data_IF_695620530913
#
_entry.id   IF_695620530913
#
_cell.length_a   1.000
_cell.length_b   1.000
_cell.length_c   1.000
_cell.angle_alpha   90.00
_cell.angle_beta   90.00
_cell.angle_gamma   90.00
#
_symmetry.space_group_name_H-M   'P 1'
#
loop_
_entity.id
_entity.type
_entity.pdbx_description
1 polymer ?
#
# COMPACT_ATOMS: atom_id res chain seq x y z
N UNK A 1 8.94 -19.31 -6.84
CA UNK A 1 8.73 -19.47 -6.57
C UNK A 1 8.06 -17.57 -5.45
N UNK A 2 9.39 -17.58 -4.46
CA UNK A 2 9.63 -16.51 -3.49
C UNK A 2 10.13 -15.23 -4.61
N UNK A 3 10.91 -15.48 -5.31
CA UNK A 3 12.03 -14.16 -6.02
C UNK A 3 10.73 -13.83 -6.78
N UNK A 4 9.68 -14.25 -7.31
CA UNK A 4 8.74 -13.69 -8.39
C UNK A 4 7.71 -13.02 -7.17
N UNK A 5 7.59 -13.19 -5.96
CA UNK A 5 6.38 -12.73 -5.68
C UNK A 5 7.31 -11.11 -4.71
N UNK A 6 8.35 -10.98 -4.04
CA UNK A 6 9.07 -10.19 -3.80
C UNK A 6 9.79 -8.99 -4.97
N UNK A 7 9.41 -9.72 -6.45
CA UNK A 7 10.01 -8.49 -7.00
C UNK A 7 8.42 -7.63 -7.72
N UNK A 8 7.52 -8.60 -7.25
CA UNK A 8 6.15 -7.91 -7.54
C UNK A 8 5.48 -7.08 -6.40
N UNK A 9 6.02 -7.10 -4.99
CA UNK A 9 5.96 -6.13 -3.91
C UNK A 9 6.61 -5.22 -3.95
N UNK A 10 8.12 -5.60 -4.91
CA UNK A 10 9.34 -4.00 -5.20
C UNK A 10 8.42 -3.48 -5.82
N UNK A 11 8.06 -3.92 -7.00
CA UNK A 11 7.14 -3.02 -7.87
C UNK A 11 6.00 -2.24 -7.22
N UNK A 12 5.43 -2.52 -7.09
CA UNK A 12 3.89 -2.17 -5.91
C UNK A 12 4.97 -1.07 -5.24
N UNK A 13 5.94 -1.43 -4.68
CA UNK A 13 6.56 -0.29 -3.74
C UNK A 13 6.95 1.10 -4.07
N UNK A 14 7.78 0.67 -5.17
CA UNK A 14 8.38 2.10 -6.04
C UNK A 14 6.92 2.46 -6.67
N UNK A 15 6.20 1.34 -7.19
CA UNK A 15 5.00 2.54 -7.86
C UNK A 15 4.54 3.06 -6.88
N UNK A 16 4.00 3.12 -5.68
CA UNK A 16 3.90 3.75 -4.60
C UNK A 16 4.32 4.94 -4.07
N UNK A 17 5.91 4.90 -3.87
CA UNK A 17 6.52 6.01 -3.81
C UNK A 17 7.25 6.52 -4.91
N UNK A 18 6.43 6.54 -6.03
CA UNK A 18 6.64 7.22 -7.50
C UNK A 18 5.72 7.79 -7.30
N UNK A 19 4.48 7.84 -6.79
CA UNK A 19 3.39 8.20 -7.31
C UNK A 19 2.85 7.50 -8.59
N UNK A 20 3.15 6.55 -8.71
CA UNK A 20 3.20 5.59 -10.09
C UNK A 20 1.52 4.74 -9.71
N UNK A 21 0.41 5.12 -9.79
CA UNK A 21 -0.49 4.29 -10.15
C UNK A 21 -0.54 3.06 -10.88
N UNK A 22 -0.52 3.18 -11.93
CA UNK A 22 -0.27 1.88 -13.14
C UNK A 22 0.77 0.89 -12.89
N UNK A 23 2.35 1.57 -12.06
CA UNK A 23 3.13 0.96 -11.72
C UNK A 23 2.16 -0.14 -10.60
N UNK A 24 1.75 0.79 -9.53
CA UNK A 24 1.51 -0.06 -8.38
C UNK A 24 0.36 -1.17 -8.89
N UNK A 25 -0.42 -0.76 -9.61
CA UNK A 25 -1.50 -1.82 -10.02
C UNK A 25 -1.07 -2.96 -10.96
N UNK A 26 -0.30 -2.68 -11.81
CA UNK A 26 0.77 -3.53 -12.84
C UNK A 26 0.28 -5.32 -12.59
N UNK A 27 0.41 -5.72 -11.85
CA UNK A 27 0.20 -7.06 -10.73
C UNK A 27 -0.78 -7.29 -9.74
N UNK A 28 -2.19 -6.42 -9.87
CA UNK A 28 -3.29 -6.72 -9.51
C UNK A 28 -4.20 -8.00 -10.33
N UNK A 29 -4.64 -8.31 -9.40
CA UNK A 29 -6.14 -9.07 -9.93
C UNK A 29 -6.70 -7.95 -10.28
N UNK A 30 -7.47 -7.75 -11.48
CA UNK A 30 -9.08 -7.31 -11.97
C UNK A 30 -9.88 -6.86 -10.83
N UNK A 31 -10.24 -8.20 -10.03
CA UNK A 31 -11.15 -8.12 -8.42
C UNK A 31 -10.50 -7.96 -7.59
N UNK A 32 -8.97 -7.69 -7.09
CA UNK A 32 -8.36 -7.58 -5.88
C UNK A 32 -9.15 -6.71 -4.60
N UNK A 33 -9.03 -7.49 -3.90
CA UNK A 33 -9.55 -7.23 -2.39
C UNK A 33 -8.76 -5.88 -1.56
N UNK A 34 -9.08 -4.88 -1.48
CA UNK A 34 -7.90 -3.85 -0.20
C UNK A 34 -8.52 -3.64 0.69
N UNK A 35 -7.94 -3.49 2.16
CA UNK A 35 -8.31 -3.34 3.28
C UNK A 35 -7.17 -2.45 3.94
N UNK A 36 -7.47 -1.24 4.23
CA UNK A 36 -6.90 -0.61 5.20
C UNK A 36 -7.34 -0.90 6.85
N UNK A 37 -6.77 -1.27 7.65
CA UNK A 37 -6.84 -1.88 9.10
C UNK A 37 -6.03 -0.60 10.20
N UNK A 38 -6.78 0.61 10.71
CA UNK A 38 -6.24 1.21 11.68
C UNK A 38 -6.66 0.62 13.02
N UNK A 39 -5.64 0.44 14.23
CA UNK A 39 -5.51 0.03 15.30
C UNK A 39 -6.63 -1.29 15.51
N UNK A 40 -6.09 -1.87 14.26
CA UNK A 40 -6.86 -3.79 14.77
C UNK A 40 -8.85 -3.40 14.00
N UNK A 41 -8.86 -2.20 13.15
CA UNK A 41 -10.50 -1.94 13.00
C UNK A 41 -9.90 -2.30 11.41
N UNK A 42 -10.83 -2.85 10.85
CA UNK A 42 -10.92 -2.17 9.04
C UNK A 42 -12.11 -0.98 8.93
N UNK A 43 -11.23 0.41 8.21
CA UNK A 43 -11.70 1.04 8.08
C UNK A 43 -12.28 1.79 6.49
N UNK A 44 -11.77 0.74 5.91
CA UNK A 44 -11.81 0.66 4.31
C UNK A 44 -12.05 -0.34 3.55
N UNK A 45 -12.22 -0.96 3.22
CA UNK A 45 -12.70 -1.75 1.90
C UNK A 45 -12.76 -1.75 0.54
N UNK A 46 -11.85 -1.84 -0.46
CA UNK A 46 -11.83 -1.66 -1.92
C UNK A 46 -12.63 -2.80 -2.84
N UNK A 47 -13.11 -3.08 -3.75
CA UNK A 47 -13.25 -3.92 -4.33
C UNK A 47 -13.09 -3.69 -5.77
N UNK A 48 -12.62 -4.43 -6.51
CA UNK A 48 -11.83 -4.52 -7.53
C UNK A 48 -10.80 -2.94 -8.08
N UNK A 49 -9.84 -3.41 -9.11
CA UNK A 49 -9.06 -2.49 -9.52
C UNK A 49 -9.05 -1.09 -9.71
N UNK A 50 -11.02 -0.65 -10.18
CA UNK A 50 -10.82 0.38 -10.26
C UNK A 50 -11.45 1.06 -9.20
N UNK A 51 -11.76 1.25 -8.04
CA UNK A 51 -12.00 1.30 -6.28
C UNK A 51 -10.80 1.93 -5.81
N UNK A 52 -9.84 0.87 -6.31
CA UNK A 52 -8.50 1.21 -5.76
C UNK A 52 -7.85 2.44 -6.67
N UNK A 53 -8.02 1.96 -7.81
CA UNK A 53 -7.45 3.27 -8.54
C UNK A 53 -7.85 4.44 -7.98
N UNK A 54 -9.20 4.65 -7.79
CA UNK A 54 -9.60 6.19 -7.68
C UNK A 54 -9.37 6.75 -6.71
N UNK A 55 -9.43 5.21 -5.30
CA UNK A 55 -8.84 5.95 -4.22
C UNK A 55 -7.45 6.53 -4.10
N UNK A 56 -6.41 5.62 -5.05
CA UNK A 56 -4.77 5.76 -4.95
C UNK A 56 -4.59 7.55 -5.57
N UNK A 57 -5.62 7.53 -6.41
CA UNK A 57 -5.30 8.62 -7.04
C UNK A 57 -5.93 10.17 -6.46
N UNK A 58 -6.79 10.07 -5.79
CA UNK A 58 -7.21 11.08 -4.66
C UNK A 58 -6.44 10.98 -3.40
N UNK A 59 -5.62 10.38 -2.96
CA UNK A 59 -4.57 10.03 -2.05
C UNK A 59 -3.23 10.71 -3.06
N UNK A 60 -2.96 10.76 -4.09
CA UNK A 60 -1.57 11.68 -4.32
C UNK A 60 -1.79 13.04 -3.62
N UNK A 61 -2.86 13.53 -3.59
CA UNK A 61 -3.05 15.09 -3.45
C UNK A 61 -2.68 15.30 -1.95
N UNK A 62 -2.84 14.40 -1.21
CA UNK A 62 -2.29 14.35 0.40
C UNK A 62 -1.15 14.69 1.09
N UNK A 63 -0.29 14.09 0.11
CA UNK A 63 1.34 13.91 0.44
C UNK A 63 2.20 14.69 -1.16
N UNK A 64 3.09 15.53 -0.81
CA UNK A 64 3.86 16.52 -0.95
C UNK A 64 5.55 15.15 -1.59
N UNK A 65 5.50 14.36 -0.32
CA UNK A 65 6.38 13.02 -0.70
C UNK A 65 5.63 11.95 0.22
N UNK A 66 5.70 10.91 0.02
CA UNK A 66 5.60 9.53 0.36
C UNK A 66 6.57 8.31 0.17
N UNK A 67 6.80 7.81 1.52
CA UNK A 67 8.16 6.63 1.04
C UNK A 67 7.97 5.63 2.08
N UNK A 68 7.63 4.56 1.47
CA UNK A 68 7.61 2.89 2.17
C UNK A 68 8.77 2.33 1.69
N UNK A 69 9.43 1.91 2.63
CA UNK A 69 10.89 1.25 3.36
C UNK A 69 10.62 0.13 4.02
N UNK A 70 10.27 -1.08 2.73
CA UNK A 70 10.64 -2.60 3.69
C UNK A 70 11.92 -2.80 4.39
N UNK A 71 11.35 -3.22 5.48
CA UNK A 71 12.35 -3.44 6.98
C UNK A 71 12.14 -4.89 7.06
N UNK A 72 11.26 -5.51 6.75
CA UNK A 72 11.18 -7.42 6.77
C UNK A 72 10.43 -7.65 5.83
N UNK A 73 10.62 -9.06 5.47
CA UNK A 73 9.82 -9.76 4.30
C UNK A 73 9.80 -11.34 5.08
N UNK A 74 8.60 -11.69 4.63
CA UNK A 74 8.42 -12.97 5.23
C UNK A 74 7.46 -13.61 4.33
N UNK A 75 7.78 -14.91 3.37
CA UNK A 75 6.68 -15.39 2.72
C UNK A 75 6.21 -16.83 3.39
N UNK A 76 4.97 -16.52 3.38
CA UNK A 76 3.72 -17.91 3.12
C UNK A 76 3.52 -18.49 2.39
N UNK A 77 2.89 -19.62 2.62
CA UNK A 77 1.95 -20.53 1.31
C UNK A 77 0.93 -19.59 1.46
N UNK A 78 1.09 -19.25 0.11
CA UNK A 78 -0.43 -18.33 -0.73
C UNK A 78 0.06 -16.66 -0.28
N UNK A 79 0.78 -16.25 0.80
CA UNK A 79 1.02 -15.19 1.03
C UNK A 79 2.59 -14.24 1.14
N UNK A 80 2.57 -13.00 1.47
CA UNK A 80 3.69 -12.62 1.56
C UNK A 80 3.27 -11.58 2.49
N UNK A 81 4.28 -11.50 3.93
CA UNK A 81 3.91 -10.01 4.62
C UNK A 81 5.34 -9.87 4.49
N UNK A 82 5.52 -7.96 4.74
CA UNK A 82 6.10 -6.86 4.73
C UNK A 82 6.03 -6.67 5.98
N UNK A 83 6.75 -5.68 7.10
CA UNK A 83 7.20 -4.61 7.76
C UNK A 83 7.79 -3.35 7.11
N UNK A 84 6.94 -2.18 7.32
CA UNK A 84 7.38 -0.95 6.35
C UNK A 84 7.95 0.30 7.60
N UNK A 85 9.02 1.01 7.19
CA UNK A 85 8.89 2.28 7.92
C UNK A 85 8.65 2.85 6.72
N UNK A 86 7.27 4.04 7.45
CA UNK A 86 6.97 4.70 6.47
C UNK A 86 7.37 6.57 6.95
N UNK A 87 7.24 7.10 5.39
CA UNK A 87 7.38 8.18 5.88
C UNK A 87 7.08 9.54 4.96
N UNK A 88 6.39 10.24 5.18
CA UNK A 88 5.82 11.44 4.11
C UNK A 88 5.63 12.63 4.72
N UNK A 89 5.42 13.60 3.73
CA UNK A 89 4.92 15.33 4.20
C UNK A 89 3.82 15.25 4.25
N UNK A 90 3.16 15.92 4.34
CA UNK A 90 1.45 16.30 3.96
C UNK A 90 1.49 17.64 3.01
N UNK A 91 0.85 17.09 1.81
CA UNK A 91 0.18 18.40 0.79
C UNK A 91 -0.25 19.15 1.51
N UNK A 92 -1.54 18.85 2.50
CA UNK A 92 -2.53 19.43 2.74
C UNK A 92 -2.70 19.75 4.55
N UNK A 93 -3.60 20.54 5.26
CA UNK A 93 -4.56 20.33 6.15
C UNK A 93 -4.92 19.04 6.23
N UNK A 94 -5.17 18.18 7.70
CA UNK A 94 -6.07 17.16 8.03
C UNK A 94 -7.05 17.58 9.14
N UNK A 95 -8.41 16.60 9.00
CA UNK A 95 -9.13 17.10 10.10
C UNK A 95 -9.06 16.70 11.60
N UNK A 96 -7.86 16.29 11.47
CA UNK A 96 -7.35 15.48 12.75
C UNK A 96 -5.85 16.03 13.47
N UNK A 97 -6.01 17.54 12.80
CA UNK A 97 -5.06 18.82 13.35
C UNK A 97 -3.66 18.66 12.65
N UNK A 98 -3.35 17.78 11.88
CA UNK A 98 -2.05 17.37 11.27
C UNK A 98 -2.32 18.57 9.79
N UNK A 99 -1.19 19.12 9.81
CA UNK A 99 -0.40 20.64 9.02
C UNK A 99 0.35 19.96 7.89
N UNK A 100 -0.34 20.94 6.97
CA UNK A 100 0.79 21.26 5.81
C UNK A 100 1.61 21.12 5.88
N UNK A 101 2.81 20.44 5.61
CA UNK A 101 4.41 20.57 6.11
C UNK A 101 4.45 19.76 6.84
N UNK A 102 3.95 19.26 7.71
CA UNK A 102 4.08 18.15 8.78
C UNK A 102 4.93 17.06 8.07
N UNK A 103 5.89 16.38 9.09
CA UNK A 103 6.32 15.05 8.73
C UNK A 103 5.49 13.94 9.55
N UNK A 104 5.33 12.74 8.54
CA UNK A 104 5.07 11.21 9.24
C UNK A 104 5.72 10.58 9.19
N UNK A 105 5.41 9.85 10.23
CA UNK A 105 6.55 8.47 10.73
C UNK A 105 5.58 7.35 10.89
N UNK A 106 5.53 6.33 10.35
CA UNK A 106 4.91 5.21 11.48
C UNK A 106 5.61 3.66 10.71
N UNK A 107 5.34 2.66 11.53
CA UNK A 107 5.83 1.93 11.08
C UNK A 107 4.01 1.01 10.71
N UNK A 108 4.22 0.28 9.84
CA UNK A 108 3.43 -0.63 8.92
C UNK A 108 3.04 -1.65 9.05
N UNK A 109 2.52 -2.54 8.44
CA UNK A 109 2.29 -3.99 7.87
C UNK A 109 1.28 -3.92 6.71
N UNK A 110 2.11 -4.79 6.01
CA UNK A 110 1.45 -5.09 4.19
C UNK A 110 1.45 -7.14 4.45
N UNK A 111 -0.11 -7.49 4.29
CA UNK A 111 -0.30 -8.65 3.77
C UNK A 111 -0.76 -8.98 2.19
N UNK A 112 -0.04 -9.14 1.29
CA UNK A 112 -0.27 -9.89 0.22
C UNK A 112 -0.79 -11.20 -0.03
N UNK A 113 -1.83 -11.49 -1.00
CA UNK A 113 -2.45 -12.69 -1.04
C UNK A 113 -1.91 -12.97 -2.41
N UNK A 114 -1.85 -13.64 -2.69
CA UNK A 114 -1.07 -14.42 -4.21
C UNK A 114 -2.05 -15.71 -5.01
N UNK A 115 -2.62 -15.27 -5.53
CA UNK A 115 -3.10 -16.22 -7.04
C UNK A 115 -1.88 -16.45 -8.38
N UNK A 116 -1.12 -17.35 -8.48
CA UNK A 116 -0.03 -17.14 -9.56
C UNK A 116 0.96 -16.14 -9.10
N UNK A 117 1.13 -15.42 -10.19
CA UNK A 117 1.66 -14.04 -10.24
C UNK A 117 0.67 -12.84 -9.95
N UNK A 118 -0.47 -12.78 -9.50
CA UNK A 118 -1.44 -11.55 -9.26
C UNK A 118 -1.36 -11.39 -8.15
N UNK A 119 -1.88 -10.33 -7.51
CA UNK A 119 -2.17 -10.21 -6.13
C UNK A 119 -3.59 -10.15 -6.01
N UNK A 120 -4.23 -10.87 -5.29
CA UNK A 120 -5.91 -10.80 -5.14
C UNK A 120 -6.71 -10.07 -3.53
N UNK A 121 -5.60 -9.67 -3.04
CA UNK A 121 -5.81 -9.13 -1.58
C UNK A 121 -4.10 -8.61 -1.25
N UNK A 122 -4.68 -7.45 -1.29
CA UNK A 122 -3.93 -6.26 -0.07
C UNK A 122 -4.54 -6.08 0.90
N UNK A 123 -3.99 -6.10 2.31
CA UNK A 123 -4.40 -5.77 3.55
C UNK A 123 -3.43 -4.77 4.45
N UNK A 124 -3.18 -3.73 4.60
CA UNK A 124 -2.57 -2.07 5.16
C UNK A 124 -3.29 -2.41 6.36
N UNK A 125 -2.05 -2.86 7.52
CA UNK A 125 -2.37 -2.72 8.84
C UNK A 125 -1.11 -1.30 9.45
N UNK A 126 -1.81 -0.14 10.50
CA UNK A 126 -1.02 0.72 11.22
C UNK A 126 -1.58 1.21 12.34
#
# INVERSE_FOLDING_TARGET
MNEGRQRIIQNYIEGYNEFDIEKMICDFDDNIIFKNVQNGKVNMILNGINEFKQQAEQAKSFFDNRRQQITFLKHNNGTTEIEVDYSATLAMDFPNGLKKGDKLELKGKSVFVFLGDKIIQLTDEY
#
